data_IF_047042070874
#
_entry.id   IF_047042070874
#
_cell.length_a   1.000
_cell.length_b   1.000
_cell.length_c   1.000
_cell.angle_alpha   90.00
_cell.angle_beta   90.00
_cell.angle_gamma   90.00
#
_symmetry.space_group_name_H-M   'P 1'
#
loop_
_entity.id
_entity.type
_entity.pdbx_description
1 polymer ?
#
# COMPACT_ATOMS: atom_id res chain seq x y z
N UNK A 1 3.81 2.15 -1.99
CA UNK A 1 3.36 3.71 -1.34
C UNK A 1 3.72 3.53 0.11
N UNK A 2 4.11 4.47 0.93
CA UNK A 2 4.01 4.21 2.53
C UNK A 2 3.03 3.64 3.14
N UNK A 3 2.09 4.39 3.15
CA UNK A 3 0.65 3.31 4.01
C UNK A 3 0.77 2.25 3.37
N UNK A 4 0.64 1.81 2.71
CA UNK A 4 0.40 0.38 2.43
C UNK A 4 1.79 -0.14 2.73
N UNK A 5 2.58 -0.03 2.58
CA UNK A 5 4.04 -1.16 3.03
C UNK A 5 3.81 -0.78 4.82
N UNK A 6 3.44 0.34 5.58
CA UNK A 6 3.86 0.12 6.70
C UNK A 6 2.49 -0.52 7.19
N UNK A 7 1.06 -0.74 6.55
CA UNK A 7 0.06 -1.63 6.84
C UNK A 7 0.39 -3.27 6.48
N UNK A 8 1.18 -3.25 5.71
CA UNK A 8 1.71 -4.91 5.40
C UNK A 8 2.87 -5.29 6.27
N UNK A 9 3.17 -4.42 6.99
CA UNK A 9 4.18 -4.85 7.88
C UNK A 9 3.87 -4.70 9.46
N UNK A 10 2.88 -3.85 9.37
CA UNK A 10 1.55 -4.09 11.18
C UNK A 10 0.99 -5.64 10.89
N UNK A 11 0.81 -5.99 9.81
CA UNK A 11 0.00 -7.36 9.89
C UNK A 11 0.79 -8.42 10.87
N UNK A 12 2.35 -7.90 10.40
CA UNK A 12 3.00 -9.53 11.04
C UNK A 12 3.73 -8.40 12.51
N UNK A 13 3.81 -7.68 12.39
CA UNK A 13 4.08 -6.91 13.97
C UNK A 13 3.16 -5.92 14.51
N UNK A 14 3.69 -5.51 15.91
CA UNK A 14 3.15 -4.28 16.55
C UNK A 14 4.05 -3.17 17.16
N UNK A 15 5.68 -3.70 16.02
CA UNK A 15 7.01 -2.87 16.60
C UNK A 15 7.50 -2.41 15.25
N UNK A 16 6.47 -1.55 14.05
CA UNK A 16 7.00 -1.53 13.08
C UNK A 16 8.36 0.02 13.50
N UNK A 17 9.04 0.12 12.88
CA UNK A 17 9.99 1.57 12.85
C UNK A 17 9.84 2.23 11.64
N UNK A 18 10.60 3.01 11.75
CA UNK A 18 10.85 3.88 9.87
C UNK A 18 11.87 2.76 9.77
N UNK A 19 13.15 2.33 10.51
CA UNK A 19 14.08 1.34 9.93
C UNK A 19 13.53 0.41 8.90
N UNK A 20 12.21 -0.26 9.22
CA UNK A 20 11.51 -1.33 8.86
C UNK A 20 11.16 -0.88 7.19
N UNK A 21 10.77 0.11 8.05
CA UNK A 21 10.20 1.25 6.10
C UNK A 21 11.34 1.11 5.20
N UNK A 22 12.01 1.85 5.55
CA UNK A 22 13.93 1.52 5.39
C UNK A 22 14.06 0.48 4.23
N UNK A 23 14.10 -0.56 4.94
CA UNK A 23 14.73 -1.81 4.54
C UNK A 23 13.88 -2.34 3.99
N UNK A 24 12.14 -2.54 4.09
CA UNK A 24 11.42 -3.14 2.86
C UNK A 24 11.23 -1.70 1.69
N UNK A 25 11.31 -1.02 1.61
CA UNK A 25 11.42 -0.03 0.33
C UNK A 25 12.72 0.20 -0.28
N UNK A 26 13.86 -0.13 0.59
CA UNK A 26 15.03 0.43 -0.74
C UNK A 26 15.38 1.63 -0.18
N UNK A 27 14.50 2.97 0.36
CA UNK A 27 14.97 3.95 0.39
C UNK A 27 15.54 4.29 1.82
N UNK A 28 16.18 5.40 1.64
CA UNK A 28 17.37 6.42 2.62
C UNK A 28 15.96 6.62 3.53
N UNK A 29 17.37 6.83 5.23
CA UNK A 29 16.51 6.99 6.41
C UNK A 29 16.00 9.03 6.51
N UNK A 30 16.66 9.72 5.47
CA UNK A 30 15.79 11.17 5.62
C UNK A 30 14.62 10.83 4.40
N UNK A 31 14.60 10.24 3.67
CA UNK A 31 13.03 10.24 2.74
C UNK A 31 11.88 9.39 3.35
N UNK A 32 12.93 8.05 3.90
CA UNK A 32 11.58 7.66 4.92
C UNK A 32 10.99 8.73 6.40
N UNK A 33 11.99 9.41 6.54
CA UNK A 33 11.30 10.12 7.87
C UNK A 33 10.55 11.43 7.40
N UNK A 34 11.23 11.92 6.01
CA UNK A 34 10.32 13.24 5.92
C UNK A 34 8.87 12.61 4.80
N UNK A 35 8.54 11.71 4.46
CA UNK A 35 7.55 10.46 4.33
C UNK A 35 6.88 10.58 5.52
N UNK A 36 7.39 10.17 6.47
CA UNK A 36 6.51 10.02 7.70
C UNK A 36 6.01 11.20 8.61
N UNK A 37 6.48 12.20 8.35
CA UNK A 37 6.56 13.45 9.33
C UNK A 37 5.37 13.91 8.52
N UNK A 38 5.42 14.02 7.00
CA UNK A 38 4.11 14.42 6.24
C UNK A 38 3.14 13.48 6.53
N UNK A 39 2.95 12.39 6.38
CA UNK A 39 1.52 11.33 7.13
C UNK A 39 1.20 11.53 7.95
N UNK A 40 2.20 12.28 9.55
CA UNK A 40 1.81 12.02 10.75
C UNK A 40 1.11 13.67 10.26
N UNK A 41 1.31 14.38 10.25
CA UNK A 41 0.70 15.95 9.81
C UNK A 41 -0.30 16.06 9.13
N UNK A 42 -0.82 15.07 7.98
CA UNK A 42 -2.40 14.68 7.41
C UNK A 42 -3.04 13.88 7.91
N UNK A 43 -2.30 13.14 9.47
CA UNK A 43 -3.15 12.46 10.42
C UNK A 43 -3.72 11.30 9.88
N UNK A 44 -2.35 10.94 8.91
CA UNK A 44 -2.71 8.97 8.41
C UNK A 44 -2.24 8.36 9.61
N UNK A 45 -0.91 8.48 10.16
CA UNK A 45 0.02 8.05 11.22
C UNK A 45 0.39 8.21 12.64
N UNK A 46 0.33 7.64 13.63
CA UNK A 46 0.85 8.51 14.59
C UNK A 46 1.84 7.18 15.10
N UNK A 47 3.06 8.05 16.11
CA UNK A 47 4.13 7.53 16.63
C UNK A 47 3.56 7.20 18.35
N UNK A 48 3.85 6.03 18.74
CA UNK A 48 3.87 5.91 20.17
C UNK A 48 5.06 6.49 21.23
N UNK A 49 5.62 6.57 22.00
CA UNK A 49 6.77 6.91 22.90
C UNK A 49 7.98 6.19 22.35
N UNK A 50 7.89 5.17 21.93
CA UNK A 50 9.19 3.92 21.31
C UNK A 50 9.13 4.04 20.31
N UNK A 51 8.64 5.45 19.78
CA UNK A 51 9.04 5.77 18.19
C UNK A 51 8.12 4.32 17.38
N UNK A 52 7.18 3.71 18.07
CA UNK A 52 6.33 2.76 17.04
C UNK A 52 5.45 3.26 16.05
N UNK A 53 5.45 3.19 14.65
CA UNK A 53 4.36 3.45 14.14
C UNK A 53 2.96 2.67 13.98
N UNK A 54 2.02 3.50 13.84
CA UNK A 54 0.69 3.09 13.70
C UNK A 54 -0.30 3.90 12.61
N UNK A 55 -0.67 3.09 12.10
CA UNK A 55 -1.81 4.12 10.99
C UNK A 55 -2.94 4.18 11.86
N UNK A 56 -3.75 5.65 11.82
CA UNK A 56 -4.94 6.10 12.16
C UNK A 56 -6.16 5.08 11.27
N UNK A 57 -7.49 5.37 11.58
CA UNK A 57 -8.57 4.84 10.93
C UNK A 57 -8.41 5.37 9.47
N UNK A 58 -8.43 6.52 9.68
CA UNK A 58 -7.97 6.89 8.33
C UNK A 58 -6.70 6.63 6.92
N UNK A 59 -5.91 6.16 7.98
CA UNK A 59 -4.71 5.66 7.23
C UNK A 59 -4.78 4.55 6.99
N UNK A 60 -5.96 3.78 7.66
CA UNK A 60 -6.03 1.95 7.26
C UNK A 60 -6.91 2.21 6.10
N UNK A 61 -7.82 3.00 5.87
CA UNK A 61 -8.62 3.44 5.12
C UNK A 61 -8.36 3.42 3.82
N UNK A 62 -6.55 4.21 3.45
CA UNK A 62 -6.16 4.63 2.51
C UNK A 62 -5.65 3.17 1.96
N UNK A 63 -4.85 2.50 2.71
CA UNK A 63 -3.93 1.58 2.52
C UNK A 63 -4.48 0.31 2.11
N UNK A 64 -5.76 -0.02 2.80
CA UNK A 64 -6.81 -1.16 2.26
C UNK A 64 -6.83 -0.55 1.36
N UNK A 65 -7.53 0.38 0.67
CA UNK A 65 -8.09 0.96 -0.51
C UNK A 65 -7.08 0.53 -1.44
N UNK A 66 -5.59 1.16 -1.79
CA UNK A 66 -4.72 0.82 -2.15
C UNK A 66 -4.09 -0.76 -2.79
N UNK A 67 -4.32 -1.40 -1.00
CA UNK A 67 -4.07 -2.62 -1.40
C UNK A 67 -4.96 -3.70 -2.15
N UNK A 68 -6.12 -3.29 -2.05
CA UNK A 68 -7.40 -3.75 -2.91
C UNK A 68 -7.15 -3.77 -4.10
N UNK A 69 -6.81 -2.60 -4.72
CA UNK A 69 -6.40 -2.22 -6.25
C UNK A 69 -5.19 -3.41 -6.84
N UNK A 70 -3.99 -3.54 -5.51
CA UNK A 70 -2.77 -3.86 -6.42
C UNK A 70 -3.29 -5.08 -6.18
N UNK A 71 -4.21 -6.63 -5.38
CA UNK A 71 -4.73 -7.61 -5.45
C UNK A 71 -5.60 -7.68 -6.49
N UNK A 72 -6.79 -7.09 -6.62
CA UNK A 72 -7.22 -7.44 -7.65
C UNK A 72 -6.73 -7.49 -9.32
N UNK A 73 -5.96 -5.78 -9.22
CA UNK A 73 -5.08 -6.07 -10.80
C UNK A 73 -4.10 -6.67 -11.57
N UNK A 74 -3.28 -7.42 -10.38
CA UNK A 74 -2.34 -8.05 -10.17
C UNK A 74 -3.88 -9.58 -10.73
N UNK A 75 -4.10 -9.85 -10.23
CA UNK A 75 -5.20 -11.12 -10.25
C UNK A 75 -5.50 -10.71 -11.95
N UNK A 76 -6.53 -9.90 -11.84
CA UNK A 76 -7.04 -9.43 -13.26
C UNK A 76 -6.11 -9.58 -14.76
N UNK A 77 -4.91 -9.01 -14.65
CA UNK A 77 -3.90 -9.11 -15.45
C UNK A 77 -3.76 -10.41 -15.76
N UNK A 78 -3.09 -11.30 -14.62
CA UNK A 78 -2.55 -13.09 -14.46
C UNK A 78 -3.65 -13.72 -15.35
N UNK A 79 -5.29 -13.57 -15.05
CA UNK A 79 -6.54 -14.22 -15.85
C UNK A 79 -6.24 -13.91 -17.07
N UNK A 80 -5.53 -13.02 -17.93
CA UNK A 80 -5.74 -12.68 -19.37
C UNK A 80 -4.77 -12.87 -19.30
N UNK A 81 -3.27 -13.92 -19.35
CA UNK A 81 -2.17 -14.23 -19.62
C UNK A 81 -1.08 -13.84 -19.59
N UNK A 82 -0.98 -12.44 -18.45
CA UNK A 82 0.12 -11.41 -18.38
C UNK A 82 1.21 -12.42 -17.25
N UNK A 83 2.29 -12.70 -17.16
CA UNK A 83 2.81 -12.96 -16.23
C UNK A 83 2.80 -12.40 -14.96
N UNK A 84 2.66 -13.36 -13.71
CA UNK A 84 3.15 -12.71 -12.54
C UNK A 84 3.85 -11.46 -12.36
N UNK A 85 5.12 -11.63 -12.38
CA UNK A 85 5.98 -10.62 -12.52
C UNK A 85 5.40 -9.06 -13.34
N UNK A 86 5.13 -9.27 -14.51
CA UNK A 86 4.60 -8.21 -14.91
C UNK A 86 3.23 -7.69 -14.51
N UNK A 87 2.34 -8.73 -13.81
CA UNK A 87 1.20 -8.11 -13.95
C UNK A 87 1.33 -7.39 -12.17
N UNK A 88 2.42 -7.80 -11.05
CA UNK A 88 2.83 -7.11 -10.34
C UNK A 88 2.90 -5.84 -10.36
N UNK A 89 4.44 -5.80 -11.34
CA UNK A 89 4.83 -4.46 -11.94
C UNK A 89 3.69 -3.47 -12.00
N UNK A 90 2.96 -3.87 -12.95
CA UNK A 90 1.87 -3.08 -14.17
C UNK A 90 0.80 -2.43 -12.61
N UNK A 91 0.27 -3.27 -11.83
CA UNK A 91 -0.46 -2.69 -10.67
C UNK A 91 -0.24 -2.06 -10.21
N UNK A 92 1.28 -2.21 -9.74
CA UNK A 92 1.53 -1.22 -8.79
C UNK A 92 1.76 0.31 -9.16
N UNK A 93 1.64 0.46 -10.59
CA UNK A 93 1.77 1.55 -11.27
C UNK A 93 0.07 1.77 -11.78
N UNK A 94 -0.91 1.44 -11.66
CA UNK A 94 -1.96 1.84 -12.15
C UNK A 94 -2.49 1.73 -10.81
N UNK A 95 -2.35 1.54 -10.26
CA UNK A 95 -3.33 0.82 -8.68
C UNK A 95 -3.68 2.86 -8.39
N UNK A 96 -2.64 3.67 -8.41
CA UNK A 96 -2.50 4.71 -7.87
C UNK A 96 -3.24 6.24 -8.62
N UNK A 97 -3.67 5.60 -10.08
CA UNK A 97 -4.19 6.62 -11.39
C UNK A 97 -5.45 5.66 -11.82
N UNK A 98 -5.92 5.12 -11.61
CA UNK A 98 -7.12 4.09 -11.94
C UNK A 98 -7.93 4.90 -11.55
N UNK A 99 -9.48 5.02 -12.00
CA UNK A 99 -10.43 5.65 -11.59
C UNK A 99 -11.30 4.94 -10.87
N UNK A 100 -12.14 4.90 -9.85
CA UNK A 100 -13.03 3.88 -9.50
C UNK A 100 -14.08 3.18 -10.28
N UNK A 101 -14.46 4.19 -11.45
CA UNK A 101 -15.16 3.31 -11.82
C UNK A 101 -14.67 2.20 -13.04
N UNK A 102 -13.44 2.61 -13.57
CA UNK A 102 -12.97 1.51 -14.16
C UNK A 102 -12.39 0.00 -12.77
N UNK A 103 -12.07 0.66 -11.99
CA UNK A 103 -11.31 -0.21 -10.90
C UNK A 103 -12.64 -1.24 -10.47
N UNK A 104 -13.86 -0.66 -10.38
CA UNK A 104 -15.06 -1.24 -10.21
C UNK A 104 -15.28 -2.48 -10.97
N UNK A 105 -15.16 -1.66 -12.11
CA UNK A 105 -15.68 -2.78 -13.25
C UNK A 105 -14.62 -4.19 -13.62
N UNK A 106 -13.39 -3.63 -13.20
CA UNK A 106 -12.79 -5.02 -13.47
C UNK A 106 -12.43 -5.88 -12.20
N UNK A 107 -12.70 -5.25 -11.53
CA UNK A 107 -13.01 -5.87 -10.03
C UNK A 107 -14.35 -6.80 -10.01
N UNK A 108 -15.57 -6.24 -10.55
CA UNK A 108 -16.86 -7.16 -10.81
C UNK A 108 -16.38 -8.16 -12.20
N UNK A 109 -15.95 -7.85 -12.98
CA UNK A 109 -15.59 -8.78 -14.02
C UNK A 109 -14.85 -9.90 -13.80
N UNK A 110 -13.57 -9.90 -12.81
CA UNK A 110 -12.67 -10.97 -12.01
C UNK A 110 -13.56 -11.31 -11.02
N UNK A 111 -14.67 -11.27 -10.32
CA UNK A 111 -15.53 -11.79 -9.26
C UNK A 111 -16.61 -12.93 -10.20
N UNK A 112 -16.92 -12.53 -11.64
CA UNK A 112 -18.22 -13.14 -11.90
C UNK A 112 -17.37 -14.21 -12.80
N UNK A 113 -15.94 -14.42 -12.99
CA UNK A 113 -15.23 -15.54 -13.47
C UNK A 113 -15.41 -16.77 -13.08
#
# INVERSE_FOLDING_TARGET
MYLETIYLLSKNSDSVRSIDVCDKMGFSKPSVSRAVGLLKQGGYLYTDKNGYLFLTDEGKKVAHKTYERHVVLSQFFESIGVSAETATNDACKIEHVISDETFNAVKKLLRDK
#
